data_IF_476747316064
#
_entry.id   IF_476747316064
#
_cell.length_a   1.000
_cell.length_b   1.000
_cell.length_c   1.000
_cell.angle_alpha   90.00
_cell.angle_beta   90.00
_cell.angle_gamma   90.00
#
_symmetry.space_group_name_H-M   'P 1'
#
loop_
_entity.id
_entity.type
_entity.pdbx_description
1 polymer ?
#
# COMPACT_ATOMS: atom_id res chain seq x y z
N UNK A 1 -3.48 -13.97 1.16
CA UNK A 1 -3.35 -13.23 -0.16
C UNK A 1 -2.47 -14.57 -1.44
N UNK A 2 -2.51 -13.65 -2.76
CA UNK A 2 -1.12 -14.20 -3.74
C UNK A 2 -1.83 -13.82 -4.90
N UNK A 3 -1.47 -13.85 -6.13
CA UNK A 3 -0.50 -12.91 -7.44
C UNK A 3 -1.44 -11.35 -7.02
N UNK A 4 -0.18 -10.71 -6.51
CA UNK A 4 -0.55 -9.22 -6.02
C UNK A 4 0.72 -8.95 -7.40
N UNK A 5 -0.08 -8.11 -8.41
CA UNK A 5 0.10 -7.66 -9.56
C UNK A 5 -0.07 -5.86 -9.23
N UNK A 6 1.38 -4.90 -9.56
CA UNK A 6 1.15 -3.83 -9.34
C UNK A 6 0.25 -2.95 -10.88
N UNK A 7 -0.20 -2.34 -11.01
CA UNK A 7 -1.37 -2.21 -12.34
C UNK A 7 -0.70 -0.29 -12.38
N UNK A 8 -0.42 0.47 -11.49
CA UNK A 8 -0.16 1.83 -11.75
C UNK A 8 0.84 2.46 -10.27
N UNK A 9 0.77 3.73 -10.79
CA UNK A 9 1.36 4.93 -10.26
C UNK A 9 0.46 6.12 -9.74
N UNK A 10 -0.21 6.17 -8.59
CA UNK A 10 -1.04 7.41 -8.61
C UNK A 10 -0.47 8.36 -7.71
N UNK A 11 -0.99 9.46 -7.96
CA UNK A 11 -1.13 10.58 -7.06
C UNK A 11 -1.41 11.34 -6.90
N UNK A 12 -1.90 12.16 -5.45
CA UNK A 12 -2.77 13.76 -5.52
C UNK A 12 -2.16 14.60 -5.34
N UNK A 13 -0.20 14.62 -5.52
CA UNK A 13 -0.03 15.50 -5.60
C UNK A 13 1.70 14.84 -6.70
N UNK A 14 0.69 15.04 -7.95
CA UNK A 14 1.40 14.90 -9.26
C UNK A 14 2.92 15.74 -8.94
N UNK A 15 2.72 16.92 -8.89
CA UNK A 15 4.13 18.10 -9.19
C UNK A 15 5.31 17.52 -7.66
N UNK A 16 5.15 16.48 -7.17
CA UNK A 16 5.49 16.18 -5.67
C UNK A 16 5.94 14.94 -5.86
N UNK A 17 5.34 13.66 -6.28
CA UNK A 17 5.37 12.64 -6.28
C UNK A 17 6.15 12.00 -7.22
N UNK A 18 6.83 11.39 -7.28
CA UNK A 18 7.66 10.36 -8.85
C UNK A 18 7.39 9.05 -7.97
N UNK A 19 7.20 8.02 -8.92
CA UNK A 19 6.75 6.55 -8.93
C UNK A 19 8.29 5.88 -7.60
N UNK A 20 9.09 6.93 -8.23
CA UNK A 20 10.35 6.39 -7.14
C UNK A 20 10.17 6.36 -5.53
N UNK A 21 8.84 7.35 -5.23
CA UNK A 21 9.02 7.41 -3.67
C UNK A 21 7.97 6.56 -3.76
N UNK A 22 7.66 5.68 -3.80
CA UNK A 22 6.54 4.36 -3.83
C UNK A 22 6.86 3.27 -4.69
N UNK A 23 8.31 3.42 -4.94
CA UNK A 23 9.33 1.81 -5.49
C UNK A 23 9.07 0.26 -5.05
N UNK A 24 7.74 -0.19 -4.36
CA UNK A 24 7.12 -1.48 -4.28
C UNK A 24 7.61 -2.40 -5.38
N UNK A 25 8.47 -3.56 -5.26
CA UNK A 25 7.75 -4.49 -5.84
C UNK A 25 6.54 -5.26 -5.74
N UNK A 26 5.98 -6.74 -6.67
CA UNK A 26 4.86 -6.77 -6.23
C UNK A 26 5.33 -8.13 -5.05
N UNK A 27 6.35 -8.35 -4.99
CA UNK A 27 6.66 -9.34 -3.92
C UNK A 27 7.04 -8.34 -2.32
N UNK A 28 6.99 -7.07 -2.57
CA UNK A 28 7.44 -6.19 -0.96
C UNK A 28 6.23 -5.54 -1.10
N UNK A 29 5.25 -5.70 -2.29
CA UNK A 29 3.54 -4.93 -1.80
C UNK A 29 3.04 -6.25 -1.09
N UNK A 30 3.37 -7.74 -0.99
CA UNK A 30 2.79 -8.45 -0.40
C UNK A 30 3.32 -8.86 1.10
N UNK A 31 4.45 -8.09 0.90
CA UNK A 31 4.97 -8.01 2.48
C UNK A 31 4.55 -7.26 3.27
N UNK A 32 4.59 -5.98 2.58
CA UNK A 32 3.93 -4.76 3.33
C UNK A 32 2.31 -5.78 4.04
N UNK A 33 1.27 -5.97 2.91
CA UNK A 33 0.13 -6.51 3.57
C UNK A 33 -0.01 -7.65 4.28
N UNK A 34 1.34 -8.44 4.74
CA UNK A 34 1.49 -9.38 5.39
C UNK A 34 1.77 -8.78 6.84
N UNK A 35 2.56 -8.11 6.53
CA UNK A 35 3.15 -7.22 8.35
C UNK A 35 2.70 -6.16 8.96
N UNK A 36 1.96 -5.41 7.88
CA UNK A 36 0.37 -4.35 8.44
C UNK A 36 -0.67 -4.96 9.19
N UNK A 37 -1.04 -4.18 10.00
CA UNK A 37 -1.59 -4.82 11.35
C UNK A 37 -3.17 -3.56 10.39
N UNK A 38 -4.04 -4.31 9.98
CA UNK A 38 -5.57 -4.36 9.80
C UNK A 38 -5.83 -3.07 11.01
N UNK A 39 -6.53 -2.38 10.20
CA UNK A 39 -7.21 -1.11 11.08
C UNK A 39 -8.09 0.02 10.97
N UNK A 40 -9.07 0.45 11.89
CA UNK A 40 -10.43 1.23 11.18
C UNK A 40 -10.05 2.41 10.42
N UNK A 41 -10.76 2.29 9.64
CA UNK A 41 -10.75 4.13 8.34
C UNK A 41 -10.07 5.29 9.35
N UNK A 42 -11.15 5.51 10.73
CA UNK A 42 -11.22 6.32 11.79
C UNK A 42 -9.67 6.50 12.64
N UNK A 43 -8.81 5.29 13.01
CA UNK A 43 -7.52 4.74 12.68
C UNK A 43 -6.55 5.73 12.06
N UNK A 44 -6.83 4.69 10.84
CA UNK A 44 -6.00 5.37 9.55
C UNK A 44 -5.99 7.01 9.62
N UNK A 45 -7.14 7.57 9.35
CA UNK A 45 -7.04 9.15 9.31
C UNK A 45 -6.36 10.09 10.17
N UNK A 46 -6.39 9.17 11.30
CA UNK A 46 -6.76 10.22 12.79
C UNK A 46 -4.93 10.01 12.89
N UNK A 47 -4.59 9.36 12.74
CA UNK A 47 -3.39 8.32 13.69
C UNK A 47 -1.61 8.15 11.90
N UNK A 48 -2.03 8.02 11.25
CA UNK A 48 -1.36 8.09 10.11
C UNK A 48 -1.29 8.95 8.54
N UNK A 49 0.08 9.17 8.56
CA UNK A 49 0.47 10.27 7.81
C UNK A 49 -0.42 9.45 5.86
N UNK A 50 -1.20 10.71 5.41
CA UNK A 50 -1.68 10.36 4.39
C UNK A 50 -1.22 10.73 3.27
N UNK A 51 0.28 10.28 2.90
CA UNK A 51 1.33 10.24 1.54
C UNK A 51 0.02 10.82 0.15
N UNK A 52 0.77 11.50 -0.48
CA UNK A 52 0.29 11.87 -1.50
C UNK A 52 0.36 11.10 -2.86
N UNK A 53 1.50 10.28 -2.45
CA UNK A 53 1.80 9.03 -3.39
C UNK A 53 2.18 7.40 -3.36
N UNK A 54 1.07 6.80 -4.12
CA UNK A 54 0.51 5.46 -4.24
C UNK A 54 0.97 4.65 -5.04
N UNK A 55 1.08 3.66 -4.98
CA UNK A 55 0.97 2.37 -6.50
C UNK A 55 -0.57 1.62 -5.77
N UNK A 56 -1.16 1.30 -6.89
CA UNK A 56 -2.34 0.39 -6.57
C UNK A 56 -2.07 -0.93 -7.86
N UNK A 57 -3.20 -1.63 -7.45
CA UNK A 57 -3.41 -2.74 -8.86
C UNK A 57 -4.36 -3.71 -8.42
N UNK A 58 -4.22 -5.09 -8.87
CA UNK A 58 -4.87 -5.91 -8.33
C UNK A 58 -4.26 -7.68 -7.20
N UNK A 59 -5.15 -7.90 -6.49
CA UNK A 59 -4.66 -9.16 -6.00
C UNK A 59 -5.38 -10.23 -5.48
N UNK A 60 -5.27 -11.47 -5.59
CA UNK A 60 -6.32 -12.48 -4.89
C UNK A 60 -6.05 -12.48 -3.16
N UNK A 61 -6.90 -12.32 -2.75
CA UNK A 61 -7.41 -12.08 -0.90
C UNK A 61 -8.73 -13.02 -0.99
N UNK A 62 -8.95 -13.93 -0.29
CA UNK A 62 -9.68 -14.68 0.50
C UNK A 62 -10.73 -15.42 -0.93
N UNK A 63 -9.62 -15.61 -1.99
CA UNK A 63 -9.97 -16.33 -3.24
C UNK A 63 -11.28 -15.46 -4.18
N UNK A 64 -11.18 -14.13 -3.89
CA UNK A 64 -11.36 -13.34 -4.42
C UNK A 64 -10.40 -12.02 -5.26
N UNK A 65 -10.71 -11.88 -6.23
CA UNK A 65 -9.79 -9.77 -7.19
C UNK A 65 -10.35 -9.12 -6.41
N UNK A 66 -9.49 -8.73 -5.85
CA UNK A 66 -9.68 -7.29 -5.16
C UNK A 66 -8.44 -6.30 -5.47
N UNK A 67 -9.19 -5.25 -5.74
CA UNK A 67 -8.12 -3.67 -5.67
C UNK A 67 -7.54 -3.70 -4.39
N UNK A 68 -6.09 -3.08 -4.91
CA UNK A 68 -5.57 -2.22 -3.30
C UNK A 68 -4.20 -1.40 -3.95
N UNK A 69 -4.28 -0.49 -3.16
CA UNK A 69 -3.14 0.57 -2.95
C UNK A 69 -2.60 0.78 -2.01
N UNK A 70 -1.13 1.19 -1.84
CA UNK A 70 -0.10 1.15 -0.86
C UNK A 70 0.08 2.44 -1.26
N UNK A 71 0.51 3.21 -0.08
CA UNK A 71 0.88 4.95 -0.10
C UNK A 71 2.05 5.02 0.81
N UNK A 72 3.11 5.71 0.13
CA UNK A 72 4.68 5.94 0.45
C UNK A 72 4.53 6.22 2.27
N UNK A 73 3.41 6.68 2.81
CA UNK A 73 3.64 6.63 4.27
C UNK A 73 3.23 5.57 5.09
N UNK A 74 3.41 4.20 4.48
CA UNK A 74 3.70 2.48 5.26
C UNK A 74 1.70 2.48 5.49
N UNK A 75 0.77 2.89 4.79
CA UNK A 75 -0.50 2.96 4.53
C UNK A 75 -1.16 2.30 3.69
N UNK A 76 -2.30 1.33 3.53
CA UNK A 76 -2.77 0.99 2.32
C UNK A 76 -4.33 0.32 2.38
N UNK A 77 -5.15 -0.29 1.47
CA UNK A 77 -5.99 -0.50 1.33
C UNK A 77 -6.54 -1.80 0.53
N UNK A 78 -7.53 -2.65 0.67
CA UNK A 78 -7.31 -4.06 -0.25
C UNK A 78 -9.07 -3.41 -0.08
N UNK A 79 -9.81 -3.63 -1.37
CA UNK A 79 -10.96 -3.24 -1.79
C UNK A 79 -11.57 -4.77 -2.34
N UNK A 80 -12.38 -4.75 -1.55
CA UNK A 80 -13.05 -6.55 -1.89
C UNK A 80 -14.88 -6.43 -2.34
N UNK A 81 -14.98 -6.72 -3.52
CA UNK A 81 -16.73 -6.64 -3.48
C UNK A 81 -16.95 -5.19 -3.28
N UNK A 82 -16.84 -3.98 -2.99
CA UNK A 82 -17.37 -3.08 -2.34
C UNK A 82 -16.79 -2.47 -0.60
N UNK A 83 -16.13 -3.98 0.35
CA UNK A 83 -15.76 -3.57 1.41
C UNK A 83 -14.13 -2.74 1.17
N UNK A 84 -13.98 -2.25 2.44
CA UNK A 84 -12.35 -1.95 2.30
C UNK A 84 -12.00 -2.36 3.58
N UNK A 85 -11.00 -2.87 3.68
CA UNK A 85 -10.17 -3.42 4.65
C UNK A 85 -9.07 -2.28 4.91
N UNK A 86 -8.34 -1.90 5.56
CA UNK A 86 -7.73 -0.52 5.83
C UNK A 86 -5.99 -1.39 6.89
N UNK A 87 -5.11 -0.83 6.14
CA UNK A 87 -3.82 -1.62 6.39
C UNK A 87 -2.60 -0.50 7.27
N UNK A 88 -2.13 -0.59 8.47
CA UNK A 88 -0.91 0.22 8.57
C UNK A 88 0.24 -0.21 9.15
N UNK A 89 1.10 -0.05 8.81
CA UNK A 89 2.41 -0.83 9.45
C UNK A 89 3.23 0.14 9.83
N UNK A 90 3.53 0.12 11.32
CA UNK A 90 4.28 0.55 12.06
C UNK A 90 6.32 0.49 11.89
N UNK A 91 5.90 -1.00 11.14
CA UNK A 91 7.14 -1.22 11.30
C UNK A 91 8.00 -1.83 10.11
N UNK A 92 7.31 -1.22 9.01
CA UNK A 92 7.49 -1.71 7.25
C UNK A 92 8.82 -0.39 7.01
N UNK A 93 9.64 0.08 7.92
CA UNK A 93 10.38 1.02 7.62
C UNK A 93 11.28 0.66 6.00
N UNK A 94 11.84 -0.54 6.69
CA UNK A 94 13.15 -1.25 5.92
C UNK A 94 12.23 -1.69 4.12
N UNK A 95 10.99 -1.72 4.12
CA UNK A 95 10.22 -1.58 2.71
C UNK A 95 10.03 -0.79 1.49
N UNK A 96 9.87 1.06 2.71
CA UNK A 96 9.93 2.28 2.44
C UNK A 96 11.33 3.01 2.07
N UNK A 97 12.40 1.97 2.77
CA UNK A 97 13.63 2.95 2.93
C UNK A 97 14.88 1.99 1.45
N UNK A 98 13.86 2.46 0.93
CA UNK A 98 14.80 1.73 -0.65
C UNK A 98 15.89 2.77 -1.00
N UNK A 99 16.58 3.82 -0.24
CA UNK A 99 18.03 4.23 0.00
C UNK A 99 18.69 3.20 0.59
N UNK A 100 18.72 2.59 1.61
CA UNK A 100 19.25 1.27 2.01
C UNK A 100 20.03 -0.05 1.40
N UNK A 101 19.42 -0.13 -0.04
CA UNK A 101 19.82 -1.40 -0.67
C UNK A 101 20.12 -1.20 -2.12
N UNK A 102 21.20 0.05 -1.83
CA UNK A 102 22.01 0.40 -3.40
C UNK A 102 23.27 0.14 -3.44
#
# INVERSE_FOLDING_TARGET
>A
MNNVYIADFVSDAPQQCKPTDVDLSNIQVKQFFQQAAEVEHKTLHDHYNYAPCAIEGTLTYQQQSCNWQVRAGATGYIQCAGDYYYFACDNCEQLFNASAQK
#
